data_IF_633467048119
#
_entry.id   IF_633467048119
#
_cell.length_a   1.000
_cell.length_b   1.000
_cell.length_c   1.000
_cell.angle_alpha   90.00
_cell.angle_beta   90.00
_cell.angle_gamma   90.00
#
_symmetry.space_group_name_H-M   'P 1'
#
loop_
_entity.id
_entity.type
_entity.pdbx_description
1 polymer ?
#
# COMPACT_ATOMS: atom_id res chain seq x y z
N UNK A 1 -24.09 -14.14 -26.33
CA UNK A 1 -24.12 -12.94 -25.07
C UNK A 1 -22.77 -12.27 -24.76
N UNK A 2 -22.94 -10.93 -25.04
CA UNK A 2 -22.29 -9.79 -24.61
C UNK A 2 -21.37 -10.03 -23.74
N UNK A 3 -19.68 -9.74 -24.07
CA UNK A 3 -18.76 -10.16 -22.44
C UNK A 3 -18.49 -9.60 -22.02
N UNK A 4 -18.69 -8.94 -20.51
CA UNK A 4 -18.41 -8.64 -19.83
C UNK A 4 -16.81 -8.56 -19.29
N UNK A 5 -16.32 -6.98 -18.85
CA UNK A 5 -14.66 -7.40 -18.92
C UNK A 5 -14.45 -6.08 -17.36
N UNK A 6 -13.22 -6.08 -17.03
CA UNK A 6 -13.24 -5.41 -15.78
C UNK A 6 -11.54 -5.48 -15.75
N UNK A 7 -10.75 -4.56 -15.24
CA UNK A 7 -9.70 -4.45 -14.38
C UNK A 7 -9.63 -4.14 -12.87
N UNK A 8 -8.68 -4.55 -12.33
CA UNK A 8 -8.10 -4.21 -11.11
C UNK A 8 -6.62 -4.06 -10.66
N UNK A 9 -6.39 -3.34 -9.80
CA UNK A 9 -5.09 -3.19 -9.51
C UNK A 9 -4.63 -2.33 -8.09
N UNK A 10 -3.49 -1.74 -8.14
CA UNK A 10 -3.03 -0.83 -7.59
C UNK A 10 -1.63 -1.42 -6.82
N UNK A 11 -0.96 -0.52 -6.21
CA UNK A 11 0.50 0.03 -5.54
C UNK A 11 0.34 0.66 -4.68
N UNK A 12 0.67 0.25 -3.36
CA UNK A 12 0.56 1.04 -1.94
C UNK A 12 1.87 0.60 -1.59
N UNK A 13 2.30 1.75 -0.44
CA UNK A 13 3.67 1.89 0.47
C UNK A 13 3.71 1.80 1.66
N UNK A 14 4.13 0.38 2.53
CA UNK A 14 4.01 0.66 3.76
C UNK A 14 5.45 1.09 4.56
N UNK A 15 5.30 2.34 5.03
CA UNK A 15 6.67 2.84 5.54
C UNK A 15 6.84 2.17 7.39
N UNK A 16 8.04 1.69 7.70
CA UNK A 16 8.23 2.02 9.18
C UNK A 16 8.52 2.94 9.69
N UNK A 17 9.17 4.08 9.08
CA UNK A 17 9.37 5.17 9.79
C UNK A 17 8.51 6.43 8.64
N UNK A 18 8.07 7.57 8.48
CA UNK A 18 8.07 8.40 7.45
C UNK A 18 9.55 9.07 6.91
N UNK A 19 9.86 8.83 5.69
CA UNK A 19 10.62 9.99 4.66
C UNK A 19 9.68 10.50 3.46
N UNK A 20 9.66 11.80 3.94
CA UNK A 20 8.94 12.73 2.57
C UNK A 20 9.47 12.60 1.59
N UNK A 21 11.14 12.38 0.95
CA UNK A 21 11.21 12.28 -0.25
C UNK A 21 10.70 10.81 -0.90
N UNK A 22 11.11 9.72 -0.05
CA UNK A 22 10.58 8.74 -0.49
C UNK A 22 8.53 8.51 -0.76
N UNK A 23 8.55 9.23 0.12
CA UNK A 23 6.71 9.28 -0.01
C UNK A 23 6.31 10.06 -1.29
N UNK A 24 6.89 11.08 -1.85
CA UNK A 24 6.93 12.17 -2.75
C UNK A 24 7.52 11.54 -4.04
N UNK A 25 8.62 10.69 -4.06
CA UNK A 25 9.29 9.93 -5.07
C UNK A 25 8.01 8.68 -5.37
N UNK A 26 7.83 8.04 -4.52
CA UNK A 26 7.15 7.06 -5.13
C UNK A 26 5.33 7.68 -5.27
N UNK A 27 4.35 8.60 -4.59
CA UNK A 27 3.72 8.94 -5.33
C UNK A 27 3.53 9.89 -6.80
N UNK A 28 4.90 10.44 -6.74
CA UNK A 28 5.18 11.22 -7.99
C UNK A 28 5.14 10.31 -9.14
N UNK A 29 5.80 9.08 -9.14
CA UNK A 29 5.90 8.09 -9.85
C UNK A 29 4.99 7.55 -10.66
N UNK A 30 4.01 6.86 -9.61
CA UNK A 30 2.56 6.50 -9.78
C UNK A 30 1.64 7.72 -10.67
N UNK A 31 1.54 8.79 -10.26
CA UNK A 31 1.02 10.15 -10.83
C UNK A 31 1.15 9.96 -12.36
N UNK A 32 2.89 10.23 -12.54
CA UNK A 32 3.48 10.08 -13.66
C UNK A 32 2.54 8.79 -14.78
N UNK A 33 2.41 8.26 -14.02
CA UNK A 33 1.73 6.76 -14.58
C UNK A 33 0.32 7.09 -15.36
N UNK A 34 -0.58 7.00 -14.03
CA UNK A 34 -1.68 7.54 -14.39
C UNK A 34 -2.12 8.89 -15.30
N UNK A 35 -1.64 10.09 -15.04
CA UNK A 35 -0.77 10.91 -15.87
C UNK A 35 -1.02 10.94 -17.52
N UNK A 36 -0.57 10.20 -18.26
CA UNK A 36 -0.37 9.39 -19.52
C UNK A 36 -1.88 9.38 -19.78
N UNK A 37 -2.53 8.50 -18.71
CA UNK A 37 -4.06 8.27 -19.62
C UNK A 37 -5.40 9.07 -19.08
N UNK A 38 -5.38 9.84 -17.89
CA UNK A 38 -6.10 10.69 -17.57
C UNK A 38 -5.58 11.35 -16.31
N UNK A 39 -5.50 12.74 -15.88
CA UNK A 39 -4.88 13.68 -15.06
C UNK A 39 -5.78 12.83 -13.36
N UNK A 40 -7.13 12.82 -13.95
CA UNK A 40 -8.33 12.66 -12.63
C UNK A 40 -8.05 11.17 -12.31
N UNK A 41 -7.22 10.45 -12.80
CA UNK A 41 -7.14 8.83 -12.34
C UNK A 41 -6.30 8.68 -11.06
N UNK A 42 -4.99 9.31 -11.20
CA UNK A 42 -4.38 9.79 -9.72
C UNK A 42 -5.04 9.59 -8.51
N UNK A 43 -5.98 11.46 -8.21
CA UNK A 43 -6.80 11.68 -7.45
C UNK A 43 -7.68 11.08 -6.96
N UNK A 44 -8.17 10.22 -8.33
CA UNK A 44 -9.29 9.11 -7.48
C UNK A 44 -8.87 7.53 -7.23
N UNK A 45 -7.72 7.30 -7.84
CA UNK A 45 -6.86 6.14 -7.37
C UNK A 45 -6.01 6.16 -5.97
N UNK A 46 -5.68 7.57 -5.14
CA UNK A 46 -4.83 8.04 -4.44
C UNK A 46 -5.76 7.45 -3.10
N UNK A 47 -7.04 8.40 -3.51
CA UNK A 47 -8.43 8.13 -2.21
C UNK A 47 -8.53 7.13 -2.14
N UNK A 48 -9.41 6.34 -3.33
CA UNK A 48 -9.78 4.73 -3.11
C UNK A 48 -8.05 4.37 -2.11
N UNK A 49 -7.34 4.43 -2.51
CA UNK A 49 -6.02 3.69 -1.97
C UNK A 49 -5.98 3.90 -0.51
N UNK A 50 -6.16 5.21 -0.24
CA UNK A 50 -6.43 5.72 1.02
C UNK A 50 -7.56 5.47 2.09
N UNK A 51 -9.07 5.14 1.47
CA UNK A 51 -10.29 4.30 1.94
C UNK A 51 -9.65 2.60 2.22
N UNK A 52 -9.35 1.97 1.17
CA UNK A 52 -9.19 0.66 0.83
C UNK A 52 -8.43 0.09 2.28
N UNK A 53 -7.35 0.36 1.86
CA UNK A 53 -6.52 -0.03 2.93
C UNK A 53 -6.28 0.24 4.56
N UNK A 54 -7.69 1.01 4.85
CA UNK A 54 -8.05 1.71 6.50
C UNK A 54 -8.34 0.45 7.34
N UNK A 55 -7.59 0.22 8.48
CA UNK A 55 -7.34 -0.71 9.64
C UNK A 55 -8.53 0.06 10.27
N UNK A 56 -9.93 -0.77 10.64
CA UNK A 56 -10.79 0.26 11.51
C UNK A 56 -10.79 0.07 12.80
N UNK A 57 -10.20 -1.33 13.22
CA UNK A 57 -9.68 -1.13 14.60
C UNK A 57 -9.05 -0.46 15.15
N UNK A 58 -8.06 -0.34 14.22
CA UNK A 58 -6.71 0.85 14.97
C UNK A 58 -7.09 2.06 14.55
N UNK A 59 -7.98 3.11 13.41
CA UNK A 59 -8.35 4.01 13.55
C UNK A 59 -7.17 4.51 12.34
N UNK A 60 -6.35 3.58 11.94
CA UNK A 60 -5.15 4.01 11.15
C UNK A 60 -5.06 3.26 9.89
N UNK A 61 -4.77 3.98 8.51
CA UNK A 61 -3.87 3.13 7.48
C UNK A 61 -2.82 2.14 7.54
N UNK A 62 -2.73 1.39 6.95
CA UNK A 62 -1.92 0.58 6.64
C UNK A 62 -0.56 0.86 6.50
N UNK A 63 -0.60 1.70 5.53
CA UNK A 63 0.70 2.52 5.04
C UNK A 63 0.57 3.89 4.39
N UNK A 64 0.99 4.81 3.63
CA UNK A 64 0.96 5.59 2.64
C UNK A 64 0.50 6.21 1.98
N UNK A 65 -0.72 5.42 1.61
CA UNK A 65 -1.51 4.61 0.54
C UNK A 65 -0.25 5.05 -0.93
N UNK A 66 -1.14 5.25 -2.36
CA UNK A 66 -0.24 5.17 -3.59
C UNK A 66 -2.00 5.05 -4.80
N UNK A 67 -2.00 3.81 -5.39
CA UNK A 67 -2.93 3.95 -6.22
C UNK A 67 -4.08 2.61 -5.96
N UNK A 68 -5.09 2.67 -6.16
CA UNK A 68 -5.48 1.68 -5.72
C UNK A 68 -7.29 1.62 -6.75
N UNK A 69 -7.44 0.83 -7.41
CA UNK A 69 -8.77 0.67 -8.47
C UNK A 69 -9.03 -0.70 -8.47
N UNK A 70 -10.72 -0.89 -8.62
CA UNK A 70 -11.29 -2.51 -9.08
C UNK A 70 -12.19 -1.83 -9.90
N UNK A 71 -13.38 -2.95 -10.55
CA UNK A 71 -14.15 -2.71 -11.53
C UNK A 71 -14.30 -1.64 -13.08
N UNK A 72 -12.87 -1.66 -13.37
CA UNK A 72 -12.56 -0.43 -14.30
C UNK A 72 -13.07 -1.29 -15.85
N UNK A 73 -14.13 -0.47 -16.00
CA UNK A 73 -14.54 -1.08 -17.27
C UNK A 73 -14.53 -0.29 -18.56
N UNK A 74 -14.30 0.64 -18.38
CA UNK A 74 -14.33 2.12 -19.32
C UNK A 74 -13.31 2.77 -19.39
N UNK A 75 -12.92 3.40 -20.66
CA UNK A 75 -13.63 3.88 -21.51
C UNK A 75 -13.59 2.21 -22.96
N UNK A 76 -12.62 1.94 -22.61
CA UNK A 76 -12.29 0.91 -23.68
C UNK A 76 -11.65 -0.03 -23.06
N UNK A 77 -11.56 -1.28 -23.57
CA UNK A 77 -10.62 -2.58 -22.86
C UNK A 77 -8.91 -2.14 -23.25
N UNK A 78 -8.78 -1.96 -25.00
CA UNK A 78 -7.41 -1.42 -24.55
C UNK A 78 -7.10 -0.16 -23.98
N UNK A 79 -7.90 0.70 -23.93
CA UNK A 79 -7.04 2.17 -23.00
C UNK A 79 -6.67 1.36 -22.14
N UNK A 80 -8.08 0.55 -21.18
CA UNK A 80 -7.73 0.39 -19.68
C UNK A 80 -6.46 -0.57 -19.65
N UNK A 81 -6.27 -1.50 -20.63
CA UNK A 81 -4.94 -2.32 -20.21
C UNK A 81 -3.68 -1.36 -20.78
N UNK A 82 -3.74 -0.48 -21.35
CA UNK A 82 -2.26 0.57 -21.76
C UNK A 82 -2.16 1.05 -20.21
N UNK A 83 -3.81 1.73 -19.50
CA UNK A 83 -3.43 1.74 -18.13
C UNK A 83 -2.70 1.70 -17.42
N UNK A 84 -3.49 -0.11 -16.88
CA UNK A 84 -2.80 -0.46 -15.99
C UNK A 84 -1.08 -1.07 -16.33
N UNK A 85 -0.82 -1.37 -17.79
CA UNK A 85 0.78 -1.30 -18.96
C UNK A 85 1.55 -0.25 -18.04
N UNK A 86 0.92 0.76 -17.16
CA UNK A 86 1.83 1.67 -17.11
C UNK A 86 1.90 1.54 -15.88
N UNK A 87 0.51 1.49 -14.87
CA UNK A 87 0.99 0.93 -13.91
C UNK A 87 1.88 -0.02 -13.24
N UNK A 88 2.00 -1.36 -13.81
CA UNK A 88 2.74 -2.37 -13.75
C UNK A 88 3.95 -1.87 -13.99
N UNK A 89 4.62 -1.14 -15.43
CA UNK A 89 5.94 -0.50 -15.09
C UNK A 89 6.40 0.36 -14.32
N UNK A 90 5.27 1.01 -13.66
CA UNK A 90 5.95 2.24 -12.28
C UNK A 90 6.04 1.20 -11.31
N UNK A 91 6.01 -0.01 -11.23
CA UNK A 91 6.34 -0.74 -9.73
C UNK A 91 7.89 -0.41 -9.61
N UNK A 92 8.71 -0.95 -10.48
CA UNK A 92 10.39 -1.09 -10.13
C UNK A 92 10.79 0.52 -10.14
N UNK A 93 10.46 1.85 -10.91
CA UNK A 93 10.95 2.91 -10.49
C UNK A 93 10.63 3.15 -9.36
N UNK A 94 8.89 3.36 -8.91
CA UNK A 94 9.15 4.09 -7.69
C UNK A 94 9.32 3.16 -6.68
N UNK A 95 9.77 1.90 -7.02
CA UNK A 95 10.34 1.04 -5.29
C UNK A 95 11.68 0.72 -5.01
N UNK A 96 11.86 0.71 -6.19
CA UNK A 96 13.69 0.07 -6.45
C UNK A 96 14.42 1.40 -5.72
N UNK A 97 14.59 2.70 -6.18
CA UNK A 97 15.14 3.66 -5.68
C UNK A 97 15.46 3.63 -4.36
N UNK A 98 14.18 3.49 -3.62
CA UNK A 98 14.21 3.59 -2.07
C UNK A 98 14.51 2.66 -1.84
N UNK A 99 14.54 1.39 -2.08
CA UNK A 99 14.96 0.55 -1.14
C UNK A 99 16.46 0.39 -1.22
N UNK A 100 17.45 1.18 -2.75
CA UNK A 100 19.05 1.05 -2.71
C UNK A 100 18.95 2.33 -1.50
N UNK A 101 18.30 3.36 -1.35
CA UNK A 101 18.50 4.25 -0.71
C UNK A 101 19.18 3.87 0.82
N UNK A 102 17.94 3.42 1.06
CA UNK A 102 17.66 2.68 2.67
C UNK A 102 18.55 1.17 3.33
N UNK A 103 18.95 0.73 2.41
CA UNK A 103 18.88 -0.93 2.59
C UNK A 103 20.18 -1.29 3.46
N UNK A 104 21.19 -0.34 3.21
CA UNK A 104 21.97 -0.05 4.46
C UNK A 104 22.69 1.09 5.55
N UNK A 105 21.07 1.82 6.00
CA UNK A 105 21.36 2.50 6.88
C UNK A 105 21.54 1.54 8.29
N UNK A 106 21.65 2.10 9.15
CA UNK A 106 22.15 1.60 10.33
C UNK A 106 20.39 1.76 11.09
N UNK A 107 20.17 0.67 11.79
CA UNK A 107 19.11 0.70 12.82
C UNK A 107 19.65 0.63 14.23
N UNK A 108 18.55 1.16 15.29
CA UNK A 108 18.74 0.39 16.70
C UNK A 108 17.65 -0.60 16.64
N UNK A 109 18.36 -1.32 17.71
CA UNK A 109 17.41 -2.44 18.16
C UNK A 109 15.93 -2.07 19.09
N UNK A 110 15.54 -0.99 19.28
CA UNK A 110 14.49 -0.15 18.99
C UNK A 110 13.46 -0.04 17.61
N UNK A 111 14.10 0.64 17.00
CA UNK A 111 13.77 0.80 15.59
C UNK A 111 13.73 -0.50 14.79
N UNK A 112 14.29 -1.56 15.17
CA UNK A 112 14.20 -2.85 14.84
C UNK A 112 12.34 -3.47 15.48
N UNK A 113 12.29 -3.29 16.47
CA UNK A 113 11.12 -3.78 17.47
C UNK A 113 9.95 -2.85 17.00
N UNK A 114 9.84 -1.47 16.69
CA UNK A 114 9.15 -0.60 15.97
C UNK A 114 8.47 -1.48 14.50
N UNK A 115 9.64 -1.55 13.71
CA UNK A 115 9.51 -2.53 12.27
C UNK A 115 8.35 -3.44 12.74
N UNK A 116 8.69 -4.45 14.09
CA UNK A 116 8.08 -5.59 14.23
C UNK A 116 6.50 -5.11 14.21
N UNK A 117 6.20 -3.96 15.36
CA UNK A 117 4.88 -3.64 15.37
C UNK A 117 4.00 -3.17 14.11
N UNK A 118 4.98 -2.53 13.23
CA UNK A 118 4.38 -1.97 12.41
C UNK A 118 3.94 -3.24 11.37
N UNK A 119 4.85 -4.02 11.03
CA UNK A 119 4.36 -5.69 10.39
C UNK A 119 3.08 -6.61 11.50
N UNK A 120 2.99 -6.21 12.23
CA UNK A 120 1.72 -6.51 13.35
C UNK A 120 0.83 -5.74 12.52
N UNK A 121 0.62 -4.89 12.37
CA UNK A 121 -0.55 -4.20 11.67
C UNK A 121 -0.19 -4.53 10.01
N UNK A 122 0.24 -5.09 9.64
CA UNK A 122 0.43 -5.45 7.99
C UNK A 122 -0.26 -6.70 8.09
N UNK A 123 -0.06 -7.72 8.85
CA UNK A 123 -0.63 -8.83 8.92
C UNK A 123 -1.94 -8.67 9.65
N UNK A 124 -2.32 -7.84 10.51
CA UNK A 124 -3.97 -7.77 11.20
C UNK A 124 -4.81 -7.22 10.08
N UNK A 125 -4.40 -6.07 9.26
CA UNK A 125 -4.81 -6.51 8.12
C UNK A 125 -5.34 -7.20 6.50
N UNK A 126 -4.45 -8.04 6.50
CA UNK A 126 -4.30 -8.97 5.81
C UNK A 126 -5.34 -10.16 6.32
N UNK A 127 -5.58 -10.61 7.09
CA UNK A 127 -6.00 -11.65 8.03
C UNK A 127 -7.36 -11.08 8.24
N UNK A 128 -7.94 -9.45 8.34
CA UNK A 128 -9.13 -9.30 8.74
C UNK A 128 -10.00 -8.80 7.91
N UNK A 129 -9.44 -7.80 6.99
CA UNK A 129 -10.43 -7.14 6.12
C UNK A 129 -9.42 -7.18 4.49
N UNK A 130 -8.54 -7.54 4.14
CA UNK A 130 -8.31 -7.69 2.81
C UNK A 130 -9.01 -8.56 1.96
N UNK A 131 -9.59 -8.54 1.03
CA UNK A 131 -10.91 -8.82 0.26
C UNK A 131 -10.27 -10.11 -0.20
N UNK A 132 -9.34 -10.31 -1.03
CA UNK A 132 -7.98 -11.13 -1.56
C UNK A 132 -7.73 -12.24 -1.06
N UNK A 133 -7.62 -12.05 0.28
CA UNK A 133 -6.93 -12.95 1.40
C UNK A 133 -8.04 -13.73 1.51
N UNK A 134 -8.79 -12.98 2.52
CA UNK A 134 -10.29 -13.76 2.70
C UNK A 134 -11.14 -14.84 1.53
N UNK A 135 -11.25 -14.37 0.87
CA UNK A 135 -11.94 -14.76 -0.66
C UNK A 135 -10.81 -16.32 -0.79
N UNK A 136 -9.29 -16.08 -0.94
CA UNK A 136 -8.72 -17.13 -1.04
C UNK A 136 -8.86 -18.13 0.08
N UNK A 137 -8.99 -17.57 0.90
CA UNK A 137 -8.98 -18.74 2.09
C UNK A 137 -9.94 -19.53 2.30
N UNK A 138 -11.66 -19.16 2.00
CA UNK A 138 -12.78 -19.66 1.85
C UNK A 138 -12.75 -20.50 0.42
N UNK A 139 -11.98 -20.78 -0.28
CA UNK A 139 -12.57 -20.76 -1.71
C UNK A 139 -11.92 -22.65 -1.85
N UNK A 140 -11.98 -23.66 -1.76
CA UNK A 140 -11.81 -24.65 -1.88
C UNK A 140 -11.48 -25.12 -2.81
N UNK A 141 -9.34 -25.76 -2.50
CA UNK A 141 -8.68 -25.82 -3.72
C UNK A 141 -7.87 -24.53 -3.47
N UNK A 142 -7.87 -23.92 -3.01
CA UNK A 142 -6.96 -22.65 -3.22
C UNK A 142 -5.60 -23.27 -3.02
N UNK A 143 -4.41 -22.50 -3.71
CA UNK A 143 -2.90 -22.64 -3.04
C UNK A 143 -2.40 -21.66 -2.00
N UNK A 144 -2.98 -21.99 -0.29
CA UNK A 144 -2.35 -21.20 0.72
C UNK A 144 -1.08 -20.73 0.67
N UNK A 145 -0.24 -21.34 0.24
CA UNK A 145 1.31 -21.01 -0.17
C UNK A 145 1.39 -19.26 -0.70
N UNK A 146 0.27 -19.19 -2.14
CA UNK A 146 0.09 -18.62 -2.84
C UNK A 146 -0.52 -16.83 -2.17
N UNK A 147 -1.34 -17.79 -1.37
CA UNK A 147 -2.65 -16.59 -0.49
C UNK A 147 -2.00 -15.51 0.72
N UNK A 148 -1.06 -17.09 1.32
CA UNK A 148 -0.19 -16.44 2.51
C UNK A 148 1.43 -15.95 2.12
N UNK A 149 1.70 -15.75 1.24
CA UNK A 149 2.97 -15.42 0.79
C UNK A 149 3.31 -13.62 1.18
N UNK A 150 2.10 -12.56 1.22
CA UNK A 150 2.29 -11.37 1.76
C UNK A 150 2.46 -11.33 3.27
N UNK A 151 2.42 -12.58 4.10
CA UNK A 151 3.06 -11.92 5.67
C UNK A 151 4.58 -12.50 5.98
N UNK A 152 4.64 -11.12 6.78
CA UNK A 152 5.86 -11.52 7.00
C UNK A 152 7.15 -12.35 7.20
N UNK A 153 8.22 -12.39 7.10
CA UNK A 153 8.88 -13.40 8.18
C UNK A 153 8.75 -13.16 9.81
N UNK A 154 8.73 -12.48 9.99
CA UNK A 154 8.36 -12.05 11.93
C UNK A 154 7.29 -11.34 11.68
N UNK A 155 6.40 -10.65 12.90
CA UNK A 155 5.77 -9.59 13.50
C UNK A 155 5.43 -9.57 14.73
N UNK A 156 5.32 -8.67 15.29
CA UNK A 156 5.05 -8.49 17.16
C UNK A 156 3.78 -7.61 17.15
N UNK A 157 3.15 -8.23 18.80
CA UNK A 157 1.97 -7.54 19.36
C UNK A 157 2.46 -7.50 20.32
N UNK A 158 1.96 -6.47 21.11
CA UNK A 158 2.38 -5.60 22.15
C UNK A 158 1.04 -5.05 23.34
N UNK A 159 1.36 -5.21 24.56
CA UNK A 159 -0.30 -4.64 24.94
C UNK A 159 -0.05 -2.77 25.33
N UNK A 160 -0.75 -2.26 24.53
CA UNK A 160 -0.91 -0.88 25.13
C UNK A 160 0.57 -0.07 24.63
N UNK A 161 1.22 -0.41 23.88
CA UNK A 161 2.35 0.21 23.70
C UNK A 161 2.02 1.47 22.71
N UNK A 162 2.48 2.80 23.28
CA UNK A 162 2.38 3.72 22.48
C UNK A 162 3.45 4.67 23.09
N UNK A 163 3.95 5.16 21.35
CA UNK A 163 5.29 6.04 21.48
C UNK A 163 5.23 7.06 21.98
N UNK A 164 6.70 7.62 22.18
CA UNK A 164 6.33 9.40 22.75
C UNK A 164 5.41 10.35 22.06
N UNK A 165 5.13 11.33 21.97
CA UNK A 165 4.52 11.78 21.31
C UNK A 165 5.73 12.60 19.96
N UNK A 166 6.78 13.33 20.75
CA UNK A 166 7.94 13.56 19.54
C UNK A 166 8.99 12.99 19.19
N UNK A 167 8.23 11.32 19.07
CA UNK A 167 9.17 10.34 18.34
C UNK A 167 8.76 10.52 17.12
N UNK A 168 9.58 9.72 16.07
CA UNK A 168 9.32 9.20 14.63
C UNK A 168 8.28 8.23 14.61
N UNK A 169 8.07 7.55 15.31
CA UNK A 169 6.94 6.61 15.25
C UNK A 169 5.44 7.13 15.78
N UNK A 170 5.49 8.56 16.58
CA UNK A 170 4.61 9.42 16.58
C UNK A 170 4.15 10.07 15.41
N UNK A 171 5.07 10.46 14.41
CA UNK A 171 5.31 10.94 13.22
C UNK A 171 4.16 10.03 12.29
N UNK A 172 4.73 8.70 11.95
CA UNK A 172 4.35 8.23 10.87
C UNK A 172 2.77 8.10 11.69
N UNK A 173 2.58 7.44 12.97
CA UNK A 173 1.34 7.16 13.41
C UNK A 173 0.03 8.59 12.50
N UNK A 174 0.64 9.84 12.87
CA UNK A 174 -0.27 10.87 12.58
C UNK A 174 -0.49 10.31 11.20
N UNK A 175 0.49 10.64 10.61
CA UNK A 175 0.22 10.19 8.65
C UNK A 175 -0.83 8.98 8.42
N UNK A 176 -0.87 7.97 9.13
CA UNK A 176 -1.65 6.65 9.00
C UNK A 176 -3.00 7.08 9.35
N UNK A 177 -3.32 8.01 10.35
CA UNK A 177 -4.88 8.58 11.32
C UNK A 177 -4.96 9.19 10.31
N UNK A 178 -4.21 10.41 9.65
CA UNK A 178 -4.59 11.33 8.88
C UNK A 178 -3.87 11.00 7.32
N UNK A 179 -4.12 10.90 6.43
CA UNK A 179 -3.68 10.64 5.36
C UNK A 179 -3.15 12.35 4.64
N UNK A 180 -2.26 12.68 4.59
CA UNK A 180 -1.85 13.54 3.06
C UNK A 180 -1.61 13.51 1.55
N UNK A 181 -1.56 14.60 1.07
CA UNK A 181 -1.29 14.32 -0.27
C UNK A 181 0.21 14.87 -0.63
N UNK A 182 0.89 13.81 -0.98
CA UNK A 182 1.79 14.24 -1.07
C UNK A 182 2.84 14.68 -2.56
N UNK A 183 2.06 15.02 -3.43
CA UNK A 183 2.12 15.23 -4.82
C UNK A 183 0.70 16.10 -5.13
N UNK A 184 1.48 17.19 -6.03
CA UNK A 184 0.06 17.83 -6.67
C UNK A 184 0.02 18.06 -8.53
#
# INVERSE_FOLDING_TARGET
GTKQWWFGGGTDLTPTYLDEEDAVHFHKTLKEACDKHDLKLYPKYKKWCDDYFYIKHRGERRGIGGIFFDDVDSPSKEEVFQFVKSCAKSVVPCYIPIVKRHCHDSFTPEEKLWQQLRRGRYVEFNLVYDRGTKFGLLTPGSRIESILMSLPLTARWEYMHNPPESSKEAEILEVLRNPKDWVH
#
